data_IF_950858130073
#
_entry.id   IF_950858130073
#
_cell.length_a   1.000
_cell.length_b   1.000
_cell.length_c   1.000
_cell.angle_alpha   90.00
_cell.angle_beta   90.00
_cell.angle_gamma   90.00
#
_symmetry.space_group_name_H-M   'P 1'
#
loop_
_entity.id
_entity.type
_entity.pdbx_description
1 polymer ?
#
# COMPACT_ATOMS: atom_id res chain seq x y z
N UNK A 1 -7.73 10.72 -24.44
CA UNK A 1 -6.64 9.66 -25.22
C UNK A 1 -6.74 9.44 -23.14
N UNK A 2 -7.13 8.43 -22.64
CA UNK A 2 -7.28 7.78 -20.96
C UNK A 2 -5.46 7.60 -20.70
N UNK A 3 -4.78 8.58 -20.07
CA UNK A 3 -3.45 7.67 -20.05
C UNK A 3 -3.59 6.69 -18.74
N UNK A 4 -3.84 5.53 -19.31
CA UNK A 4 -3.63 4.65 -18.25
C UNK A 4 -2.73 5.09 -17.20
N UNK A 5 -2.71 4.37 -15.52
CA UNK A 5 -1.86 4.17 -15.14
C UNK A 5 -1.18 2.91 -15.27
N UNK A 6 0.34 3.30 -16.13
CA UNK A 6 1.15 2.09 -16.21
C UNK A 6 1.42 1.30 -14.85
N UNK A 7 1.08 0.35 -14.33
CA UNK A 7 1.33 -0.09 -13.51
C UNK A 7 2.92 -0.77 -13.92
N UNK A 8 3.76 -0.96 -13.05
CA UNK A 8 5.14 -1.61 -12.98
C UNK A 8 5.21 -2.85 -13.66
N UNK A 9 6.52 -3.04 -14.69
CA UNK A 9 6.31 -4.02 -15.15
C UNK A 9 6.19 -5.50 -14.18
N UNK A 10 6.37 -6.86 -14.51
CA UNK A 10 6.35 -7.39 -13.38
C UNK A 10 7.87 -7.26 -13.04
N UNK A 11 9.10 -7.01 -13.74
CA UNK A 11 10.46 -7.04 -13.33
C UNK A 11 10.73 -5.79 -12.38
N UNK A 12 9.55 -5.26 -13.06
CA UNK A 12 10.36 -3.94 -11.89
C UNK A 12 9.35 -4.23 -9.99
N UNK A 13 8.16 -5.23 -10.15
CA UNK A 13 7.61 -5.45 -9.17
C UNK A 13 8.46 -6.38 -8.18
N UNK A 14 9.67 -7.21 -8.82
CA UNK A 14 10.39 -7.94 -7.71
C UNK A 14 11.43 -7.53 -6.84
N UNK A 15 11.84 -5.60 -6.78
CA UNK A 15 12.49 -5.37 -6.06
C UNK A 15 12.31 -3.85 -5.19
N UNK A 16 10.97 -3.86 -5.31
CA UNK A 16 10.17 -2.96 -4.51
C UNK A 16 9.97 -2.82 -3.21
N UNK A 17 10.17 -2.41 -2.31
CA UNK A 17 9.84 -2.40 -0.93
C UNK A 17 8.39 -2.29 -1.04
N UNK A 18 7.70 -2.80 0.10
CA UNK A 18 6.05 -2.71 0.50
C UNK A 18 6.27 -1.03 0.70
N UNK A 19 6.61 0.10 1.52
CA UNK A 19 6.89 1.50 1.53
C UNK A 19 6.83 1.88 -0.12
N UNK A 20 7.70 1.53 -0.90
CA UNK A 20 7.49 2.17 -2.09
C UNK A 20 6.52 1.57 -3.17
N UNK A 21 5.76 0.75 -2.62
CA UNK A 21 4.48 0.21 -3.38
C UNK A 21 3.09 1.31 -2.80
N UNK A 22 3.53 1.28 -1.36
CA UNK A 22 2.18 2.68 -1.06
C UNK A 22 2.31 4.07 -1.28
N UNK A 23 3.68 4.65 -1.38
CA UNK A 23 4.23 5.99 -2.64
C UNK A 23 3.37 5.85 -3.55
N UNK A 24 3.52 4.78 -4.70
CA UNK A 24 3.13 4.57 -6.04
C UNK A 24 1.39 5.02 -5.91
N UNK A 25 1.20 3.91 -4.97
CA UNK A 25 -0.30 4.42 -4.50
C UNK A 25 -1.31 5.24 -4.72
N UNK A 26 -0.17 6.15 -3.44
CA UNK A 26 -0.98 7.14 -2.82
C UNK A 26 -0.93 8.50 -4.31
N UNK A 27 0.49 8.92 -4.62
CA UNK A 27 0.62 9.46 -5.63
C UNK A 27 -0.66 9.41 -7.04
N UNK A 28 -0.95 7.87 -7.26
CA UNK A 28 -2.14 7.63 -7.57
C UNK A 28 -3.64 7.92 -7.51
N UNK A 29 -3.69 7.68 -6.22
CA UNK A 29 -4.79 8.14 -6.02
C UNK A 29 -5.42 9.86 -5.32
N UNK A 30 -3.97 10.35 -4.91
CA UNK A 30 -4.34 11.86 -5.20
C UNK A 30 -4.93 12.67 -6.37
N UNK A 31 -4.84 11.68 -7.35
CA UNK A 31 -5.11 12.05 -8.96
C UNK A 31 -6.61 11.85 -8.96
N UNK A 32 -7.00 11.35 -8.33
CA UNK A 32 -8.70 11.01 -8.00
C UNK A 32 -9.83 12.27 -7.36
N UNK A 33 -9.35 13.56 -7.35
CA UNK A 33 -9.80 14.47 -6.90
C UNK A 33 -10.65 13.60 -5.69
N UNK A 34 -10.12 13.77 -5.01
CA UNK A 34 -11.07 13.09 -3.81
C UNK A 34 -10.91 13.86 -2.51
N UNK A 35 -11.92 14.02 -1.74
CA UNK A 35 -12.01 14.80 -0.51
C UNK A 35 -10.75 14.88 0.73
N UNK A 36 -9.66 15.69 0.91
CA UNK A 36 -8.85 16.06 1.72
C UNK A 36 -9.01 15.31 2.81
N UNK A 37 -10.06 14.82 3.28
CA UNK A 37 -10.15 13.88 4.45
C UNK A 37 -10.43 12.63 4.23
N UNK A 38 -10.35 12.04 2.83
CA UNK A 38 -10.61 10.60 2.53
C UNK A 38 -9.20 10.26 2.33
N UNK A 39 -8.69 11.11 1.67
CA UNK A 39 -6.98 11.00 1.23
C UNK A 39 -6.29 10.89 2.50
N UNK A 40 -6.54 11.59 3.60
CA UNK A 40 -5.62 11.28 4.83
C UNK A 40 -6.13 10.03 5.67
N UNK A 41 -7.30 9.92 5.39
CA UNK A 41 -7.99 8.22 6.03
C UNK A 41 -6.81 7.24 4.78
N UNK A 42 -6.71 7.37 3.87
CA UNK A 42 -6.09 6.40 2.94
C UNK A 42 -4.61 6.00 3.37
N UNK A 43 -3.86 7.34 3.54
CA UNK A 43 -2.55 7.67 4.10
C UNK A 43 -2.20 6.78 5.42
N UNK A 44 -3.18 6.95 6.03
CA UNK A 44 -3.38 6.48 7.70
C UNK A 44 -3.75 5.13 7.81
N UNK A 45 -4.06 4.84 6.78
CA UNK A 45 -4.83 2.98 6.49
C UNK A 45 -3.37 2.14 6.13
N UNK A 46 -2.33 3.36 5.31
CA UNK A 46 -0.96 2.24 4.41
C UNK A 46 0.11 2.44 5.70
N UNK A 47 -0.42 3.87 6.46
CA UNK A 47 0.92 3.78 7.42
C UNK A 47 0.62 2.76 8.39
N UNK A 48 -0.34 2.38 8.65
CA UNK A 48 -0.75 1.26 9.53
C UNK A 48 -0.55 0.07 9.32
N UNK A 49 -0.42 -0.56 8.40
CA UNK A 49 -0.01 -1.55 7.64
C UNK A 49 1.55 -1.47 7.06
N UNK A 50 1.95 -0.52 6.64
CA UNK A 50 3.57 -0.45 7.06
C UNK A 50 4.29 -0.47 8.82
N UNK A 51 3.48 -0.34 8.97
CA UNK A 51 4.01 -0.63 10.25
C UNK A 51 3.66 -1.95 10.94
N UNK A 52 2.30 -2.31 10.85
CA UNK A 52 2.23 -3.79 11.14
C UNK A 52 2.96 -4.86 10.55
N UNK A 53 3.16 -4.64 9.23
CA UNK A 53 4.18 -5.58 8.21
C UNK A 53 5.15 -5.59 8.41
N UNK A 54 6.04 -4.47 8.78
CA UNK A 54 7.41 -4.14 8.59
C UNK A 54 7.55 -3.40 7.01
N UNK A 55 8.26 -2.64 6.57
CA UNK A 55 9.16 -2.23 5.04
C UNK A 55 10.08 -3.47 4.73
N UNK A 56 9.34 -4.03 4.14
CA UNK A 56 10.00 -5.49 3.20
C UNK A 56 9.66 -5.34 1.47
N UNK A 57 10.25 -6.11 0.75
CA UNK A 57 9.82 -6.73 -0.34
C UNK A 57 8.56 -6.98 -0.73
N UNK A 58 8.00 -6.46 -2.23
CA UNK A 58 6.49 -6.74 -1.60
C UNK A 58 6.05 -8.02 -2.23
N UNK A 59 7.36 -9.29 -2.80
CA UNK A 59 7.13 -9.94 -3.34
C UNK A 59 7.39 -11.37 -2.18
N UNK A 60 8.25 -10.77 -0.93
CA UNK A 60 8.12 -11.61 0.54
C UNK A 60 6.49 -11.97 1.27
N UNK A 61 5.99 -11.03 0.93
CA UNK A 61 4.71 -10.82 1.65
C UNK A 61 3.66 -12.31 1.11
N UNK A 62 3.53 -13.05 1.72
CA UNK A 62 2.65 -14.18 1.59
C UNK A 62 1.26 -14.18 2.43
N UNK A 63 0.35 -14.94 2.26
CA UNK A 63 -0.90 -15.37 2.70
C UNK A 63 -1.07 -15.00 4.22
N UNK A 64 -0.21 -16.10 4.70
CA UNK A 64 0.30 -15.91 6.02
C UNK A 64 0.37 -14.79 7.31
N UNK A 65 1.15 -13.66 5.84
CA UNK A 65 1.25 -12.06 6.65
C UNK A 65 -0.06 -11.26 6.46
N UNK A 66 -1.04 -11.84 6.01
CA UNK A 66 -2.20 -10.98 5.28
C UNK A 66 -3.19 -11.70 6.59
N UNK A 67 -2.99 -12.26 7.20
CA UNK A 67 -3.39 -13.54 8.50
C UNK A 67 -3.12 -12.33 9.71
N UNK A 68 -1.82 -12.87 9.83
CA UNK A 68 -1.07 -12.14 11.00
C UNK A 68 -1.86 -10.64 11.06
N UNK A 69 -1.89 -10.21 9.83
CA UNK A 69 -1.93 -8.11 9.67
C UNK A 69 -3.36 -7.93 10.13
N UNK A 70 -4.38 -8.87 9.73
CA UNK A 70 -5.79 -8.99 10.39
C UNK A 70 -5.79 -9.51 11.61
N UNK A 71 -5.00 -10.06 12.20
CA UNK A 71 -5.24 -10.24 13.74
C UNK A 71 -4.54 -9.24 14.37
N UNK A 72 -3.51 -8.82 14.13
CA UNK A 72 -3.15 -7.76 14.93
C UNK A 72 -4.28 -6.43 14.70
N UNK A 73 -4.57 -6.14 13.74
CA UNK A 73 -5.26 -4.50 13.59
C UNK A 73 -6.44 -5.10 14.52
N UNK A 74 -7.19 -5.82 14.34
CA UNK A 74 -8.21 -6.30 15.29
C UNK A 74 -8.11 -6.10 16.71
N UNK A 75 -6.41 -6.82 17.21
CA UNK A 75 -6.02 -6.12 18.57
C UNK A 75 -5.40 -4.52 18.76
N UNK A 76 -5.62 -4.19 18.09
CA UNK A 76 -5.83 -2.20 17.62
C UNK A 76 -6.99 -1.70 18.92
N UNK A 77 -6.73 -0.28 19.55
CA UNK A 77 -7.56 0.53 20.01
C UNK A 77 -8.06 1.06 19.24
#
# INVERSE_FOLDING_TARGET
ELRGTQAPTESEHQSLMLSECVELYLKDREKDNMQPKTFESYKARMRLMLYILGDRPIDSLKRADALMFKDKLLQLP
#
